data_IF_357781221028
#
_entry.id   IF_357781221028
#
_cell.length_a   1.000
_cell.length_b   1.000
_cell.length_c   1.000
_cell.angle_alpha   90.00
_cell.angle_beta   90.00
_cell.angle_gamma   90.00
#
_symmetry.space_group_name_H-M   'P 1'
#
loop_
_entity.id
_entity.type
_entity.pdbx_description
1 polymer ?
#
# COMPACT_ATOMS: atom_id res chain seq x y z
N UNK A 1 6.86 0.26 30.71
CA UNK A 1 7.86 0.08 31.67
C UNK A 1 7.71 -0.33 32.70
N UNK A 2 8.54 -0.68 33.48
CA UNK A 2 8.87 -1.38 34.52
C UNK A 2 9.05 0.70 35.41
N UNK A 3 8.61 0.76 36.72
CA UNK A 3 8.58 1.67 37.39
C UNK A 3 9.84 1.23 38.38
N UNK A 4 10.05 2.11 39.09
CA UNK A 4 11.74 1.89 39.98
C UNK A 4 11.79 3.25 40.73
N UNK A 5 11.90 2.66 41.67
CA UNK A 5 12.22 4.16 43.19
C UNK A 5 13.46 3.91 43.71
N UNK A 6 13.50 5.19 43.99
CA UNK A 6 14.62 5.33 44.41
C UNK A 6 14.32 6.78 45.68
N UNK A 7 15.35 6.59 46.78
CA UNK A 7 15.42 7.08 47.91
C UNK A 7 16.74 7.96 47.56
N UNK A 8 16.38 9.62 48.17
CA UNK A 8 17.32 10.59 47.72
C UNK A 8 17.07 11.31 49.13
N UNK A 9 17.84 11.42 50.02
CA UNK A 9 17.64 12.32 51.01
C UNK A 9 16.50 12.22 51.99
N UNK A 10 16.08 10.98 52.10
CA UNK A 10 14.78 11.24 52.71
C UNK A 10 13.10 10.91 52.10
N UNK A 11 13.66 11.39 50.62
CA UNK A 11 12.29 11.83 49.65
C UNK A 11 12.65 10.21 49.01
N UNK A 12 11.11 9.69 48.80
CA UNK A 12 11.18 8.78 47.83
C UNK A 12 10.64 8.92 46.01
N UNK A 13 11.90 8.96 45.46
CA UNK A 13 11.28 9.54 43.96
C UNK A 13 10.98 8.39 42.97
N UNK A 14 10.05 8.18 42.35
CA UNK A 14 9.59 7.38 41.12
C UNK A 14 10.32 7.79 39.55
N UNK A 15 10.72 6.58 38.94
CA UNK A 15 11.53 7.26 37.95
C UNK A 15 11.02 5.71 36.94
N UNK A 16 11.25 6.05 35.91
CA UNK A 16 11.78 5.26 35.03
C UNK A 16 12.56 4.80 34.21
N UNK A 17 13.33 3.68 34.19
CA UNK A 17 14.80 3.45 33.27
C UNK A 17 14.71 3.28 31.65
N UNK A 18 15.52 4.29 31.38
CA UNK A 18 15.64 3.99 29.54
C UNK A 18 16.76 3.21 29.35
N UNK A 19 17.07 2.07 29.02
CA UNK A 19 18.47 1.24 28.58
C UNK A 19 18.72 1.72 27.02
N UNK A 20 19.52 2.20 27.23
CA UNK A 20 19.94 2.38 25.46
C UNK A 20 21.48 2.10 25.14
N UNK A 21 21.45 1.07 24.20
CA UNK A 21 22.44 0.38 23.82
C UNK A 21 23.42 0.98 23.06
N UNK A 22 24.38 1.59 23.25
CA UNK A 22 25.79 2.42 22.36
C UNK A 22 26.85 1.59 22.35
N UNK A 23 26.62 1.30 20.83
CA UNK A 23 27.32 1.16 19.64
C UNK A 23 28.68 0.93 20.20
N UNK A 24 29.12 2.68 20.42
CA UNK A 24 30.65 2.78 20.08
C UNK A 24 31.41 2.54 21.53
N UNK A 25 30.72 2.71 22.78
CA UNK A 25 31.51 2.04 23.96
C UNK A 25 31.15 0.73 24.53
N UNK A 26 29.99 0.16 23.35
CA UNK A 26 29.66 -1.37 23.73
C UNK A 26 29.25 -1.60 25.40
N UNK A 27 28.55 -0.48 25.74
CA UNK A 27 27.97 -0.40 27.18
C UNK A 27 26.39 0.01 26.79
N UNK A 28 25.87 -0.20 28.06
CA UNK A 28 24.10 -0.27 28.17
C UNK A 28 24.33 1.14 28.92
N UNK A 29 23.73 2.10 28.29
CA UNK A 29 22.99 3.71 28.86
C UNK A 29 22.05 3.52 29.41
N UNK A 30 21.92 4.01 30.60
CA UNK A 30 20.73 3.87 31.45
C UNK A 30 20.66 5.47 31.46
N UNK A 31 19.18 5.90 31.29
CA UNK A 31 18.92 7.16 31.21
C UNK A 31 17.54 7.81 32.14
N UNK A 32 17.72 7.66 33.47
CA UNK A 32 16.78 7.58 34.10
C UNK A 32 15.85 9.08 34.13
N UNK A 33 14.44 8.76 33.92
CA UNK A 33 13.29 9.85 33.72
C UNK A 33 12.49 10.02 34.79
N UNK A 34 12.83 11.02 35.96
CA UNK A 34 11.90 11.26 36.97
C UNK A 34 10.57 11.56 37.14
N UNK A 35 9.57 10.37 37.23
CA UNK A 35 8.01 10.86 36.66
C UNK A 35 7.56 11.27 38.09
N UNK A 36 7.86 11.12 39.40
CA UNK A 36 7.16 11.98 40.73
C UNK A 36 7.83 11.38 41.91
N UNK A 37 6.88 11.60 43.05
CA UNK A 37 7.68 11.41 44.39
C UNK A 37 6.77 10.97 45.05
N UNK A 38 6.73 9.72 45.84
CA UNK A 38 6.20 9.18 47.21
C UNK A 38 6.13 10.34 48.17
N UNK A 39 4.65 10.54 48.55
CA UNK A 39 4.67 11.19 49.71
C UNK A 39 3.22 10.53 50.29
N UNK A 40 3.52 10.27 51.65
CA UNK A 40 2.41 9.22 52.35
C UNK A 40 1.95 7.81 51.57
N UNK A 41 2.81 7.43 51.18
CA UNK A 41 2.72 6.08 50.30
C UNK A 41 2.08 6.39 49.30
N UNK A 42 1.69 7.88 48.27
CA UNK A 42 0.47 7.95 47.30
C UNK A 42 1.78 8.60 46.60
N UNK A 43 1.55 8.31 45.13
CA UNK A 43 2.62 8.35 44.19
C UNK A 43 1.82 9.96 43.74
N UNK A 44 2.77 11.01 44.12
CA UNK A 44 2.68 12.38 43.08
C UNK A 44 3.58 12.03 42.24
N UNK A 45 3.01 12.70 40.98
CA UNK A 45 3.46 12.96 39.81
C UNK A 45 3.83 14.08 39.53
N UNK A 46 5.04 14.55 38.99
CA UNK A 46 5.76 16.03 38.80
C UNK A 46 5.28 16.50 37.59
N UNK A 47 5.28 17.98 37.29
CA UNK A 47 4.37 18.69 36.32
C UNK A 47 5.06 18.09 34.83
N UNK A 48 5.82 17.97 34.61
CA UNK A 48 6.51 17.29 33.17
C UNK A 48 5.74 16.20 33.30
N UNK A 49 5.51 15.30 34.04
CA UNK A 49 5.04 13.72 33.79
C UNK A 49 3.23 14.07 33.43
N UNK A 50 3.48 14.96 34.02
CA UNK A 50 1.69 15.50 34.08
C UNK A 50 1.42 16.04 32.18
N UNK A 51 2.07 17.15 32.05
CA UNK A 51 2.73 17.53 30.54
C UNK A 51 2.77 16.78 29.58
N UNK A 52 3.07 15.48 29.73
CA UNK A 52 3.83 14.40 28.71
C UNK A 52 2.19 13.73 28.55
N UNK A 53 1.60 13.46 29.99
CA UNK A 53 0.43 12.64 30.00
C UNK A 53 -0.66 13.24 28.89
N UNK A 54 -0.55 14.32 29.21
CA UNK A 54 -1.18 15.45 28.87
C UNK A 54 -1.65 15.05 26.81
N UNK A 55 0.36 15.48 26.63
CA UNK A 55 -0.14 15.43 24.94
C UNK A 55 0.26 14.34 24.63
N UNK A 56 0.44 13.12 25.48
CA UNK A 56 0.29 11.73 24.73
C UNK A 56 -1.19 11.48 24.73
N UNK A 57 -2.10 12.39 25.60
CA UNK A 57 -3.98 11.73 25.65
C UNK A 57 -4.25 12.74 24.44
N UNK A 58 -3.22 14.00 23.82
CA UNK A 58 -4.33 14.32 22.65
C UNK A 58 -3.73 13.87 21.59
N UNK A 59 -2.35 13.43 21.65
CA UNK A 59 -2.23 12.36 20.22
C UNK A 59 -2.83 11.21 20.06
N UNK A 60 -3.81 10.65 21.48
CA UNK A 60 -4.74 9.78 21.49
C UNK A 60 -6.29 9.96 20.78
N UNK A 61 -6.01 11.10 20.78
CA UNK A 61 -7.45 11.58 20.53
C UNK A 61 -7.77 10.93 19.24
N UNK A 62 -9.36 9.94 18.96
CA UNK A 62 -10.12 9.38 17.88
C UNK A 62 -9.57 10.20 16.92
N UNK A 63 -9.41 9.60 15.67
CA UNK A 63 -8.81 10.03 14.34
C UNK A 63 -10.32 11.44 13.73
N UNK A 64 -10.11 12.23 13.82
CA UNK A 64 -10.95 13.00 13.91
C UNK A 64 -11.00 13.49 11.87
N UNK A 65 -11.95 14.01 11.37
CA UNK A 65 -12.05 14.40 9.67
C UNK A 65 -10.49 14.61 9.42
N UNK A 66 -9.25 13.59 8.51
CA UNK A 66 -8.47 13.81 8.32
C UNK A 66 -8.04 15.62 7.66
N UNK A 67 -7.08 16.45 8.31
CA UNK A 67 -6.75 18.03 7.53
C UNK A 67 -6.57 17.75 6.60
N UNK A 68 -7.40 18.55 5.53
CA UNK A 68 -7.03 19.01 4.19
C UNK A 68 -6.26 18.53 3.53
N UNK A 69 -5.24 18.82 4.31
CA UNK A 69 -3.51 19.35 4.18
C UNK A 69 -2.76 18.08 3.84
N UNK A 70 -3.79 16.69 4.60
CA UNK A 70 -3.17 15.15 4.66
C UNK A 70 -3.89 14.48 4.38
N UNK A 71 -5.09 14.98 3.95
CA UNK A 71 -5.63 13.82 2.79
C UNK A 71 -5.08 13.95 1.25
N UNK A 72 -5.06 12.40 1.16
CA UNK A 72 -5.05 11.95 -0.58
C UNK A 72 -6.31 11.83 -1.34
N UNK A 73 -6.88 12.66 -2.36
CA UNK A 73 -8.10 12.16 -2.93
C UNK A 73 -6.88 11.63 -4.70
N UNK A 74 -7.93 10.38 -4.49
CA UNK A 74 -7.95 9.60 -6.14
C UNK A 74 -9.17 9.49 -6.36
N UNK A 75 -8.57 9.16 -7.93
CA UNK A 75 -9.66 9.05 -8.43
C UNK A 75 -9.87 7.83 -8.67
N UNK A 76 -11.51 7.28 -8.49
CA UNK A 76 -11.83 5.50 -8.21
C UNK A 76 -13.22 4.99 -9.26
N UNK A 77 -13.97 6.21 -9.83
CA UNK A 77 -15.14 6.09 -10.39
C UNK A 77 -14.99 5.17 -11.72
N UNK A 78 -13.94 5.32 -12.44
CA UNK A 78 -13.59 4.93 -13.46
C UNK A 78 -13.26 2.82 -13.28
N UNK A 79 -12.49 3.08 -12.43
CA UNK A 79 -11.46 2.31 -12.02
C UNK A 79 -12.43 0.93 -11.15
N UNK A 80 -13.46 1.63 -10.28
CA UNK A 80 -14.66 1.10 -9.57
C UNK A 80 -15.35 0.18 -10.38
N UNK A 81 -16.13 0.78 -11.77
CA UNK A 81 -16.66 0.31 -12.75
C UNK A 81 -15.99 -0.78 -13.31
N UNK A 82 -14.61 -0.78 -13.60
CA UNK A 82 -13.59 -1.33 -14.14
C UNK A 82 -13.77 -2.82 -13.34
N UNK A 83 -13.72 -2.76 -11.98
CA UNK A 83 -13.54 -3.16 -11.27
C UNK A 83 -14.69 -4.53 -11.61
N UNK A 84 -15.94 -3.92 -11.30
CA UNK A 84 -17.43 -4.38 -11.51
C UNK A 84 -17.27 -5.48 -12.79
N UNK A 85 -17.07 -4.35 -14.02
CA UNK A 85 -17.29 -5.23 -15.07
C UNK A 85 -16.51 -6.49 -15.12
N UNK A 86 -14.89 -6.37 -14.65
CA UNK A 86 -13.60 -7.46 -14.73
C UNK A 86 -14.15 -8.75 -13.72
N UNK A 87 -15.05 -8.62 -13.18
CA UNK A 87 -15.50 -9.42 -12.08
C UNK A 87 -16.91 -10.21 -12.56
N UNK A 88 -18.10 -9.42 -13.18
CA UNK A 88 -19.13 -9.52 -14.19
C UNK A 88 -18.56 -10.38 -15.20
N UNK A 89 -17.74 -10.59 -15.52
CA UNK A 89 -17.31 -11.27 -17.15
C UNK A 89 -16.71 -12.07 -17.10
N UNK A 90 -16.32 -12.39 -15.23
CA UNK A 90 -15.00 -13.70 -15.18
C UNK A 90 -13.56 -12.89 -15.43
N UNK A 91 -13.16 -11.85 -15.99
CA UNK A 91 -11.93 -11.33 -16.50
C UNK A 91 -11.00 -11.15 -14.91
N UNK A 92 -11.39 -10.97 -13.83
CA UNK A 92 -10.59 -10.80 -12.99
C UNK A 92 -10.09 -12.38 -12.21
N UNK A 93 -11.05 -13.49 -12.64
CA UNK A 93 -11.19 -14.80 -12.09
C UNK A 93 -10.20 -15.51 -13.13
N UNK A 94 -10.40 -15.31 -14.12
CA UNK A 94 -8.86 -15.84 -15.15
C UNK A 94 -7.93 -15.13 -15.23
N UNK A 95 -7.85 -13.93 -15.26
CA UNK A 95 -6.38 -13.44 -14.79
C UNK A 95 -5.76 -13.91 -13.58
N UNK A 96 -6.17 -14.30 -12.07
CA UNK A 96 -5.93 -14.74 -11.08
C UNK A 96 -5.59 -16.21 -11.39
N UNK A 97 -6.17 -17.07 -12.47
CA UNK A 97 -5.81 -18.65 -12.41
C UNK A 97 -4.49 -18.09 -13.47
N UNK A 98 -4.41 -17.89 -14.60
CA UNK A 98 -3.35 -18.11 -15.13
C UNK A 98 -2.17 -16.67 -15.07
N UNK A 99 -2.52 -16.25 -13.95
CA UNK A 99 -1.24 -14.96 -13.53
C UNK A 99 -0.89 -14.88 -12.18
N UNK A 100 -0.86 -15.92 -11.43
CA UNK A 100 -1.75 -16.24 -10.19
C UNK A 100 -0.71 -14.85 -9.05
N UNK A 101 1.03 -14.76 -10.21
CA UNK A 101 1.99 -13.57 -9.23
C UNK A 101 1.59 -11.79 -9.51
N UNK A 102 1.20 -11.64 -11.03
CA UNK A 102 1.35 -10.19 -11.08
C UNK A 102 -0.38 -9.78 -11.68
N UNK A 103 -1.30 -11.05 -11.43
CA UNK A 103 -2.90 -10.58 -12.28
C UNK A 103 -2.82 -9.09 -12.12
N UNK A 104 -2.82 -8.73 -10.97
CA UNK A 104 -2.95 -7.14 -10.41
C UNK A 104 -2.07 -5.92 -11.05
N UNK A 105 -0.75 -6.37 -11.61
CA UNK A 105 0.04 -5.38 -12.30
C UNK A 105 -0.94 -5.43 -14.09
N UNK A 106 -1.36 -6.81 -14.28
CA UNK A 106 -1.72 -6.55 -15.81
C UNK A 106 -3.00 -5.90 -15.55
N UNK A 107 -4.22 -6.09 -14.76
CA UNK A 107 -5.50 -5.57 -14.49
C UNK A 107 -5.09 -4.02 -14.23
N UNK A 108 -4.66 -3.46 -13.69
CA UNK A 108 -3.66 -2.21 -13.47
C UNK A 108 -3.17 -1.26 -14.87
N UNK A 109 -2.13 -2.13 -15.52
CA UNK A 109 -1.76 -1.28 -16.80
C UNK A 109 -3.19 -1.46 -17.31
N UNK A 110 -3.97 -2.51 -17.47
CA UNK A 110 -5.22 -2.72 -18.52
C UNK A 110 -6.03 -1.34 -18.35
N UNK A 111 -6.36 -0.68 -17.19
CA UNK A 111 -7.33 0.25 -16.72
C UNK A 111 -6.39 1.16 -17.42
N UNK A 112 -4.77 1.84 -16.71
CA UNK A 112 -4.30 2.82 -17.28
C UNK A 112 -4.22 3.03 -19.17
N UNK A 113 -4.51 1.84 -19.85
CA UNK A 113 -4.38 2.06 -21.43
C UNK A 113 -6.01 2.29 -21.64
N UNK A 114 -6.58 1.64 -21.12
CA UNK A 114 -8.25 1.99 -21.39
C UNK A 114 -8.82 3.37 -21.11
N UNK A 115 -7.93 4.14 -20.22
CA UNK A 115 -8.23 5.68 -19.75
C UNK A 115 -7.41 6.72 -20.25
N UNK A 116 -6.32 6.20 -20.70
CA UNK A 116 -5.28 6.85 -20.98
C UNK A 116 -4.67 6.70 -22.13
N UNK A 117 -5.65 5.93 -23.42
CA UNK A 117 -5.55 5.33 -24.98
C UNK A 117 -4.15 5.68 -25.40
N UNK A 118 -3.42 7.21 -25.33
CA UNK A 118 -2.27 7.62 -26.29
C UNK A 118 -1.09 7.59 -25.71
N UNK A 119 -1.31 7.57 -24.33
CA UNK A 119 -0.55 7.48 -23.33
C UNK A 119 0.52 6.69 -23.44
N UNK A 120 1.79 6.84 -23.38
CA UNK A 120 2.38 5.46 -22.95
C UNK A 120 3.01 5.54 -21.44
N UNK A 121 3.06 3.80 -21.79
CA UNK A 121 3.41 3.09 -20.38
C UNK A 121 4.26 3.73 -19.15
N UNK A 122 5.58 4.18 -19.58
CA UNK A 122 6.48 5.36 -19.43
C UNK A 122 5.84 6.71 -18.20
N UNK A 123 4.38 6.94 -18.54
CA UNK A 123 3.33 7.84 -17.79
C UNK A 123 2.44 7.09 -16.63
N UNK A 124 2.55 5.47 -16.74
CA UNK A 124 1.49 5.28 -15.77
C UNK A 124 2.03 5.71 -13.93
N UNK A 125 3.42 5.60 -13.18
CA UNK A 125 3.57 6.16 -11.89
C UNK A 125 2.57 7.14 -11.98
N UNK A 126 2.89 8.28 -12.38
CA UNK A 126 2.37 9.54 -12.78
C UNK A 126 0.90 9.14 -12.05
N UNK A 127 -0.10 8.46 -13.09
CA UNK A 127 -1.37 8.50 -13.32
C UNK A 127 -1.63 7.59 -11.44
N UNK A 128 -0.55 6.37 -11.60
CA UNK A 128 -0.96 5.45 -10.40
C UNK A 128 -1.15 6.42 -9.09
N UNK A 129 -0.53 7.52 -8.86
CA UNK A 129 -0.31 8.37 -8.22
C UNK A 129 -2.03 9.13 -7.40
N UNK A 130 -2.70 9.43 -8.85
CA UNK A 130 -4.23 9.88 -8.58
C UNK A 130 -4.87 9.17 -8.57
N UNK A 131 -4.84 7.76 -8.78
CA UNK A 131 -5.81 7.11 -9.35
C UNK A 131 -6.16 5.56 -8.62
N UNK A 132 -6.77 5.29 -8.17
CA UNK A 132 -7.00 4.10 -7.40
C UNK A 132 -7.26 3.07 -8.37
N UNK A 133 -6.60 2.04 -7.98
CA UNK A 133 -5.79 0.78 -8.97
C UNK A 133 -5.82 -0.34 -8.50
N UNK A 134 -6.35 -1.52 -8.89
CA UNK A 134 -6.06 -3.14 -8.38
C UNK A 134 -4.27 -3.37 -7.41
N UNK A 135 -3.73 -2.96 -8.04
CA UNK A 135 -2.26 -3.52 -7.57
C UNK A 135 -2.05 -2.03 -6.63
N UNK A 136 -1.90 -0.82 -6.32
CA UNK A 136 -1.87 -0.04 -5.65
C UNK A 136 -0.48 0.66 -5.89
N UNK A 137 0.22 0.28 -6.30
CA UNK A 137 1.63 1.03 -6.42
C UNK A 137 1.96 1.09 -7.94
N UNK A 138 3.08 2.05 -7.81
CA UNK A 138 3.87 2.10 -9.07
C UNK A 138 4.41 1.22 -9.29
N UNK A 139 4.23 1.27 -11.21
CA UNK A 139 4.88 0.75 -12.06
C UNK A 139 5.60 1.26 -13.10
N UNK A 140 7.02 1.39 -12.62
CA UNK A 140 8.27 1.87 -13.95
C UNK A 140 7.74 1.41 -14.95
N UNK A 141 8.67 1.84 -15.94
CA UNK A 141 8.89 1.30 -17.62
C UNK A 141 9.50 0.23 -17.13
N UNK A 142 10.35 0.12 -16.81
CA UNK A 142 11.65 -1.04 -17.01
C UNK A 142 10.57 -2.58 -16.05
N UNK A 143 9.94 -2.20 -15.10
CA UNK A 143 9.18 -3.52 -14.92
C UNK A 143 7.85 -3.46 -15.28
N UNK A 144 7.25 -2.84 -16.07
CA UNK A 144 6.23 -2.83 -17.25
C UNK A 144 6.77 -4.01 -18.34
N UNK A 145 7.96 -3.67 -18.83
CA UNK A 145 8.94 -4.56 -19.66
C UNK A 145 9.48 -6.08 -19.12
N UNK A 146 9.13 -6.21 -18.05
CA UNK A 146 9.98 -7.23 -16.91
C UNK A 146 8.56 -8.33 -16.71
N UNK A 147 7.28 -7.01 -16.77
CA UNK A 147 6.06 -8.15 -16.68
C UNK A 147 5.94 -8.87 -18.12
N UNK A 148 5.93 -8.06 -19.14
CA UNK A 148 5.36 -8.59 -20.29
C UNK A 148 6.38 -10.11 -20.68
N UNK A 149 7.42 -9.57 -20.42
CA UNK A 149 9.11 -10.92 -20.69
C UNK A 149 8.41 -11.70 -19.89
N UNK A 150 7.43 -11.49 -18.86
CA UNK A 150 7.32 -12.95 -17.49
C UNK A 150 6.12 -13.04 -18.71
N UNK A 151 5.28 -13.05 -19.16
CA UNK A 151 4.08 -13.48 -19.78
C UNK A 151 4.63 -14.97 -20.52
N UNK A 152 4.24 -15.93 -20.11
CA UNK A 152 4.31 -17.14 -21.24
C UNK A 152 3.02 -16.96 -22.41
N UNK A 153 3.65 -17.83 -23.47
CA UNK A 153 2.77 -17.61 -24.40
C UNK A 153 1.54 -18.99 -24.21
N UNK A 154 1.97 -20.14 -23.01
CA UNK A 154 0.57 -21.13 -22.58
C UNK A 154 -0.23 -20.23 -21.15
N UNK A 155 0.58 -19.30 -20.96
CA UNK A 155 -0.60 -18.83 -19.92
C UNK A 155 -1.44 -17.39 -20.64
N UNK A 156 -1.17 -16.88 -21.48
CA UNK A 156 -1.88 -16.21 -22.21
C UNK A 156 -3.02 -17.13 -23.49
N UNK A 157 -2.61 -18.03 -23.66
CA UNK A 157 -3.39 -18.93 -24.27
C UNK A 157 -4.57 -19.57 -23.31
N UNK A 158 -4.32 -20.00 -22.40
CA UNK A 158 -4.93 -20.51 -21.29
C UNK A 158 -6.38 -19.52 -20.91
N UNK A 159 -6.05 -17.94 -21.25
CA UNK A 159 -6.36 -17.00 -20.56
C UNK A 159 -7.50 -16.30 -21.56
N UNK A 160 -7.01 -16.85 -22.81
CA UNK A 160 -7.99 -16.40 -24.30
C UNK A 160 -9.31 -17.69 -24.32
N UNK A 161 -8.67 -19.10 -23.88
CA UNK A 161 -9.34 -20.03 -24.01
C UNK A 161 -10.53 -20.34 -22.85
N UNK A 162 -9.73 -19.69 -21.86
CA UNK A 162 -11.39 -19.55 -20.19
C UNK A 162 -12.27 -18.27 -20.77
N UNK A 163 -12.10 -17.37 -21.68
CA UNK A 163 -12.15 -16.17 -21.77
C UNK A 163 -13.56 -16.65 -23.25
N UNK A 164 -12.88 -17.60 -23.88
CA UNK A 164 -13.66 -18.17 -24.88
C UNK A 164 -15.01 -18.98 -24.39
N UNK A 165 -15.06 -19.70 -23.97
CA UNK A 165 -15.38 -20.71 -23.20
C UNK A 165 -16.62 -20.25 -22.52
N UNK A 166 -16.57 -18.97 -21.62
CA UNK A 166 -17.54 -18.12 -21.09
C UNK A 166 -18.19 -17.40 -22.26
N UNK A 167 -17.86 -17.17 -23.10
CA UNK A 167 -18.88 -16.42 -24.06
C UNK A 167 -19.49 -17.24 -25.46
N UNK A 168 -18.95 -18.84 -25.52
CA UNK A 168 -19.62 -18.98 -26.21
C UNK A 168 -21.01 -20.00 -26.09
N UNK A 169 -21.66 -19.37 -25.16
CA UNK A 169 -22.78 -19.74 -25.08
C UNK A 169 -23.44 -18.69 -25.24
N UNK A 170 -23.24 -16.97 -25.14
CA UNK A 170 -24.19 -16.30 -25.43
C UNK A 170 -23.84 -14.72 -26.53
N UNK A 171 -22.00 -15.38 -26.82
CA UNK A 171 -22.12 -14.42 -28.07
C UNK A 171 -21.62 -14.34 -29.28
N UNK A 172 -22.29 -14.06 -30.11
CA UNK A 172 -22.12 -13.59 -31.71
C UNK A 172 -20.59 -13.65 -31.90
N UNK A 173 -19.69 -14.48 -32.41
CA UNK A 173 -18.47 -13.89 -32.43
C UNK A 173 -18.70 -13.46 -34.26
N UNK A 174 -18.09 -12.36 -34.58
CA UNK A 174 -17.56 -11.70 -35.79
C UNK A 174 -15.89 -12.19 -35.66
N UNK A 175 -15.75 -12.65 -37.19
CA UNK A 175 -14.02 -13.14 -37.69
C UNK A 175 -14.31 -11.69 -38.84
N UNK A 176 -13.48 -10.82 -38.58
CA UNK A 176 -12.81 -9.79 -39.05
C UNK A 176 -11.25 -10.23 -40.07
N UNK A 177 -10.80 -10.42 -40.99
CA UNK A 177 -9.56 -10.29 -41.35
C UNK A 177 -8.99 -8.91 -41.95
N UNK A 178 -7.79 -8.48 -41.57
CA UNK A 178 -6.75 -7.20 -42.30
C UNK A 178 -6.25 -7.68 -43.46
N UNK A 179 -5.62 -7.53 -44.29
CA UNK A 179 -4.90 -8.05 -44.84
C UNK A 179 -3.58 -6.56 -44.91
N UNK A 180 -2.61 -6.54 -44.53
CA UNK A 180 -1.45 -6.06 -44.58
C UNK A 180 -0.35 -6.30 -45.69
N UNK A 181 -0.52 -5.31 -46.64
CA UNK A 181 0.04 -5.34 -47.56
C UNK A 181 1.60 -4.87 -47.11
N UNK A 182 3.05 -5.72 -47.35
CA UNK A 182 3.90 -5.04 -46.82
C UNK A 182 4.95 -5.16 -48.35
N UNK A 183 5.42 -3.87 -48.47
CA UNK A 183 6.07 -3.22 -50.00
C UNK A 183 7.64 -2.98 -49.21
N UNK A 184 8.43 -4.24 -48.53
CA UNK A 184 9.97 -4.25 -48.60
C UNK A 184 10.73 -4.96 -49.70
N UNK A 185 10.92 -4.16 -50.56
CA UNK A 185 12.05 -4.17 -51.70
C UNK A 185 13.20 -5.72 -51.13
N UNK A 186 13.13 -6.57 -51.26
CA UNK A 186 14.60 -6.72 -50.25
C UNK A 186 15.63 -6.78 -51.17
#
# INVERSE_FOLDING_TARGET
MPQRTQNINGVLYVYEDHASWDTTTKNAKHARHYIGKMVDNVFVPNKSYLLEQALKTEKEKKPGPVPAIASTREFCGATYLFDQIGEKLGITADLKACFPDFWKQLLSIAYYLILEDKNPLSRFPRWAQNHRHPYGASISSQRSSDLFGAITEDAKQRFFLLQAKRRLEDEYLAYDTTSVSSYSEL
#
